data_IF_030990560074
#
_entry.id   IF_030990560074
#
_cell.length_a   1.000
_cell.length_b   1.000
_cell.length_c   1.000
_cell.angle_alpha   90.00
_cell.angle_beta   90.00
_cell.angle_gamma   90.00
#
_symmetry.space_group_name_H-M   'P 1'
#
loop_
_entity.id
_entity.type
_entity.pdbx_description
1 polymer ?
#
# COMPACT_ATOMS: atom_id res chain seq x y z
N UNK A 1 6.65 20.13 4.69
CA UNK A 1 6.82 18.81 4.43
C UNK A 1 5.71 18.76 3.23
N UNK A 2 6.46 18.40 1.89
CA UNK A 2 5.32 18.35 0.73
C UNK A 2 4.60 16.85 1.03
N UNK A 3 3.08 17.25 0.35
CA UNK A 3 1.89 16.26 0.26
C UNK A 3 2.74 15.33 -0.83
N UNK A 4 2.16 14.01 -0.65
CA UNK A 4 2.49 12.72 -1.70
C UNK A 4 1.44 13.46 -3.13
N UNK A 5 2.56 14.18 -3.97
CA UNK A 5 1.70 14.60 -5.56
C UNK A 5 0.59 12.95 -5.74
N UNK A 6 -0.71 13.43 -6.31
CA UNK A 6 -1.19 12.23 -6.72
C UNK A 6 -0.55 11.66 -8.34
N UNK A 7 -0.13 12.49 -8.99
CA UNK A 7 1.14 11.82 -9.77
C UNK A 7 1.99 10.80 -9.66
N UNK A 8 2.38 10.81 -7.98
CA UNK A 8 3.56 9.94 -7.86
C UNK A 8 2.80 8.57 -7.59
N UNK A 9 2.02 9.03 -7.03
CA UNK A 9 1.05 7.80 -7.03
C UNK A 9 0.40 6.89 -7.96
N UNK A 10 -0.33 7.57 -8.98
CA UNK A 10 -0.58 6.97 -9.69
C UNK A 10 0.21 6.31 -10.80
N UNK A 11 2.08 7.15 -10.98
CA UNK A 11 2.95 6.44 -11.58
C UNK A 11 3.73 4.93 -11.15
N UNK A 12 3.46 5.09 -9.70
CA UNK A 12 4.00 4.12 -8.49
C UNK A 12 2.63 2.87 -8.83
N UNK A 13 2.04 3.33 -8.64
CA UNK A 13 0.87 2.28 -8.63
C UNK A 13 1.00 1.44 -10.23
N UNK A 14 0.98 2.34 -11.58
CA UNK A 14 1.16 1.66 -12.55
C UNK A 14 2.20 1.09 -12.89
N UNK A 15 3.64 1.33 -12.04
CA UNK A 15 4.65 0.38 -12.28
C UNK A 15 4.54 -0.72 -11.40
N UNK A 16 3.86 -0.06 -9.99
CA UNK A 16 3.82 -2.39 -9.46
C UNK A 16 2.88 -2.69 -9.59
N UNK A 17 1.66 -2.20 -10.48
CA UNK A 17 0.81 -3.41 -11.49
C UNK A 17 1.78 -4.00 -12.50
N UNK A 18 2.01 -2.99 -13.59
CA UNK A 18 3.24 -3.54 -14.08
C UNK A 18 4.09 -4.92 -13.92
N UNK A 19 5.01 -4.59 -13.23
CA UNK A 19 6.04 -5.75 -12.33
C UNK A 19 5.50 -6.73 -11.82
N UNK A 20 4.22 -6.27 -11.40
CA UNK A 20 4.02 -7.54 -10.78
C UNK A 20 3.08 -8.71 -11.64
N UNK A 21 2.44 -8.40 -12.65
CA UNK A 21 2.30 -8.91 -13.93
C UNK A 21 3.25 -9.77 -14.57
N UNK A 22 4.30 -9.08 -14.89
CA UNK A 22 5.13 -9.17 -15.33
C UNK A 22 6.09 -10.84 -14.97
N UNK A 23 6.33 -10.23 -13.78
CA UNK A 23 6.65 -10.96 -12.44
C UNK A 23 5.84 -12.49 -12.04
N UNK A 24 4.12 -11.99 -12.39
CA UNK A 24 3.88 -13.42 -11.90
C UNK A 24 3.38 -14.40 -13.69
N UNK A 25 3.72 -14.06 -14.56
CA UNK A 25 3.63 -14.34 -15.99
C UNK A 25 5.58 -14.85 -15.88
N UNK A 26 6.77 -14.28 -15.90
CA UNK A 26 7.83 -15.16 -15.36
C UNK A 26 7.70 -16.44 -14.51
N UNK A 27 7.02 -16.11 -13.79
CA UNK A 27 6.69 -17.57 -12.82
C UNK A 27 6.05 -18.61 -13.47
N UNK A 28 5.29 -18.11 -13.96
CA UNK A 28 4.11 -19.48 -14.32
C UNK A 28 5.18 -20.01 -15.66
N UNK A 29 5.78 -19.46 -16.20
CA UNK A 29 6.30 -20.26 -17.79
C UNK A 29 7.42 -20.12 -17.43
N UNK A 30 8.52 -18.94 -17.24
CA UNK A 30 9.90 -19.06 -17.06
C UNK A 30 10.59 -19.94 -15.52
N UNK A 31 9.94 -19.43 -14.54
CA UNK A 31 10.76 -19.65 -13.18
C UNK A 31 10.03 -21.44 -12.63
N UNK A 32 9.07 -21.55 -13.12
CA UNK A 32 8.99 -23.54 -13.19
C UNK A 32 9.62 -23.77 -13.87
N UNK A 33 10.09 -23.75 -14.71
CA UNK A 33 10.84 -24.66 -15.82
C UNK A 33 12.83 -24.39 -15.17
N UNK A 34 12.74 -23.83 -14.05
CA UNK A 34 14.05 -23.56 -13.61
C UNK A 34 14.67 -25.12 -12.45
N UNK A 35 15.52 -25.64 -12.83
CA UNK A 35 16.39 -26.57 -12.20
C UNK A 35 16.44 -25.62 -10.13
N UNK A 36 16.39 -26.40 -9.47
CA UNK A 36 16.63 -25.95 -7.79
C UNK A 36 15.49 -25.35 -7.37
N UNK A 37 14.27 -25.10 -8.16
CA UNK A 37 13.09 -24.30 -7.69
C UNK A 37 11.90 -25.38 -7.02
N UNK A 38 11.82 -25.32 -5.73
CA UNK A 38 10.79 -26.04 -5.03
C UNK A 38 9.36 -25.36 -5.55
N UNK A 39 8.22 -26.43 -5.06
CA UNK A 39 7.20 -25.98 -5.29
C UNK A 39 6.04 -25.19 -4.56
N UNK A 40 7.19 -24.91 -3.02
CA UNK A 40 6.54 -24.05 -2.39
C UNK A 40 7.35 -22.48 -2.38
N UNK A 41 8.19 -22.68 -3.26
CA UNK A 41 9.36 -20.99 -3.69
C UNK A 41 8.47 -20.26 -4.87
N UNK A 42 8.23 -21.32 -5.51
CA UNK A 42 7.05 -20.86 -7.07
C UNK A 42 5.94 -20.47 -6.49
N UNK A 43 5.04 -21.27 -5.70
CA UNK A 43 3.54 -20.90 -5.30
C UNK A 43 4.04 -19.00 -4.02
N UNK A 44 5.25 -18.92 -3.18
CA UNK A 44 5.59 -18.05 -2.64
C UNK A 44 5.86 -16.92 -4.20
N UNK A 45 6.39 -16.55 -5.18
CA UNK A 45 6.47 -16.20 -6.14
C UNK A 45 5.23 -15.39 -6.26
N UNK A 46 4.21 -16.47 -7.26
CA UNK A 46 2.92 -16.43 -7.66
C UNK A 46 2.62 -15.37 -6.48
N UNK A 47 2.62 -15.38 -5.15
CA UNK A 47 2.06 -14.71 -4.21
C UNK A 47 2.42 -13.79 -4.36
N UNK A 48 3.92 -13.49 -3.88
CA UNK A 48 4.33 -12.20 -4.16
C UNK A 48 3.74 -11.34 -5.79
N UNK A 49 3.65 -11.63 -6.40
CA UNK A 49 2.95 -11.25 -7.87
C UNK A 49 1.79 -10.57 -7.40
N UNK A 50 0.94 -11.56 -6.98
CA UNK A 50 -0.38 -10.88 -6.81
C UNK A 50 -0.53 -9.89 -5.61
N UNK A 51 0.71 -9.88 -4.70
CA UNK A 51 0.36 -8.90 -3.82
C UNK A 51 0.56 -7.89 -4.41
N UNK A 52 2.23 -7.81 -5.42
CA UNK A 52 2.35 -6.67 -6.22
C UNK A 52 0.99 -5.71 -7.08
N UNK A 53 0.24 -6.64 -7.36
CA UNK A 53 -0.69 -6.67 -8.57
C UNK A 53 -2.09 -5.77 -7.70
N UNK A 54 -1.70 -6.25 -6.54
CA UNK A 54 -3.04 -5.56 -5.95
C UNK A 54 -3.01 -4.25 -4.82
N UNK A 55 -1.48 -4.05 -4.73
CA UNK A 55 -1.36 -2.92 -4.08
C UNK A 55 -0.98 -1.95 -5.33
N UNK A 56 -0.60 -2.41 -6.21
CA UNK A 56 -0.38 -1.27 -7.36
C UNK A 56 -1.79 -0.77 -8.00
N UNK A 57 -2.93 -1.37 -7.88
CA UNK A 57 -3.91 -0.85 -8.03
C UNK A 57 -4.96 -0.30 -6.93
N UNK A 58 -4.38 -0.89 -5.45
CA UNK A 58 -4.53 0.02 -4.96
C UNK A 58 -3.95 1.39 -4.05
N UNK A 59 -3.04 1.40 -5.22
CA UNK A 59 -2.44 3.11 -5.55
C UNK A 59 -3.22 3.76 -6.48
N UNK A 60 -3.28 3.21 -7.50
CA UNK A 60 -3.81 3.69 -8.72
C UNK A 60 -5.36 4.45 -7.90
N UNK A 61 -6.04 3.36 -7.60
CA UNK A 61 -7.50 3.39 -7.13
C UNK A 61 -7.36 4.89 -5.56
N UNK A 62 -6.20 5.34 -5.07
CA UNK A 62 -6.01 5.97 -4.39
C UNK A 62 -5.55 7.15 -4.97
N UNK A 63 -5.31 7.24 -5.95
CA UNK A 63 -4.59 8.28 -6.47
C UNK A 63 -5.54 9.55 -7.20
N UNK A 64 -6.75 8.32 -7.40
CA UNK A 64 -8.07 9.05 -8.22
C UNK A 64 -8.81 9.83 -7.28
N UNK A 65 -8.32 9.67 -5.78
CA UNK A 65 -9.64 9.86 -4.92
C UNK A 65 -9.19 11.25 -4.10
N UNK A 66 -9.78 12.74 -4.74
CA UNK A 66 -9.17 13.75 -4.29
C UNK A 66 -8.69 13.96 -2.39
N UNK A 67 -9.90 13.10 -1.56
CA UNK A 67 -9.64 13.20 -0.42
C UNK A 67 -8.15 12.05 0.31
N UNK A 68 -7.83 11.14 -0.25
CA UNK A 68 -7.04 10.07 0.20
C UNK A 68 -5.29 10.51 -0.69
N UNK A 69 -5.35 10.99 -1.76
CA UNK A 69 -4.17 11.22 -2.49
C UNK A 69 -3.38 12.24 -1.88
N UNK A 70 -4.29 13.46 -1.13
CA UNK A 70 -3.03 14.29 -0.34
C UNK A 70 -2.78 13.42 0.87
N UNK A 71 -3.27 12.03 1.41
CA UNK A 71 -2.75 11.50 2.61
C UNK A 71 -1.25 11.05 2.54
N UNK A 72 -0.48 11.94 3.86
CA UNK A 72 0.29 12.16 3.59
C UNK A 72 1.84 10.54 3.33
N UNK A 73 0.69 9.99 4.53
CA UNK A 73 1.46 8.26 5.10
C UNK A 73 1.16 7.41 3.84
N UNK A 74 -0.36 7.08 3.47
CA UNK A 74 -0.84 5.74 2.61
C UNK A 74 -0.36 5.57 1.56
N UNK A 75 -0.34 6.49 0.74
CA UNK A 75 0.21 5.86 -0.60
C UNK A 75 1.72 5.31 -0.38
N UNK A 76 2.77 6.27 0.46
CA UNK A 76 4.41 6.36 0.53
C UNK A 76 4.41 4.55 1.20
N UNK A 77 3.18 4.29 2.13
CA UNK A 77 3.63 3.76 3.00
C UNK A 77 2.86 1.80 2.62
N UNK A 78 1.92 2.07 1.34
CA UNK A 78 1.55 1.30 0.43
C UNK A 78 2.89 0.52 -0.64
N UNK A 79 3.26 1.46 -1.30
CA UNK A 79 4.56 1.50 -1.89
C UNK A 79 5.61 0.78 -1.07
N UNK A 80 6.13 1.63 0.14
CA UNK A 80 7.39 0.69 0.81
C UNK A 80 7.25 -0.76 1.02
N UNK A 81 5.65 -0.66 1.94
CA UNK A 81 5.45 -2.23 2.34
C UNK A 81 5.43 -3.44 1.00
N UNK A 82 5.03 -2.72 -0.03
CA UNK A 82 5.21 -3.65 -1.23
C UNK A 82 6.13 -4.24 -1.63
N UNK A 83 7.40 -3.48 -1.72
CA UNK A 83 8.30 -3.13 -1.97
C UNK A 83 9.70 -4.21 -1.09
N UNK A 84 8.97 -4.12 -0.12
CA UNK A 84 9.43 -4.87 1.40
C UNK A 84 9.19 -6.29 1.22
N UNK A 85 7.86 -6.71 1.02
CA UNK A 85 7.30 -7.69 1.40
C UNK A 85 7.89 -8.57 -0.15
N UNK A 86 6.76 -8.25 -1.06
CA UNK A 86 6.59 -8.81 -2.24
C UNK A 86 8.50 -8.59 -2.98
N UNK A 87 9.17 -7.59 -2.77
CA UNK A 87 10.32 -7.47 -3.06
C UNK A 87 11.49 -8.41 -2.62
N UNK A 88 11.06 -8.84 -0.78
CA UNK A 88 12.36 -9.74 -0.71
C UNK A 88 11.88 -11.06 -0.27
N UNK A 89 10.57 -11.53 -1.28
CA UNK A 89 10.30 -12.94 -1.44
C UNK A 89 10.60 -13.35 -3.10
N UNK A 90 10.60 -12.61 -4.26
CA UNK A 90 11.32 -12.04 -5.47
C UNK A 90 12.74 -12.07 -5.19
N UNK A 91 13.36 -11.69 -4.73
CA UNK A 91 14.59 -11.60 -4.32
C UNK A 91 15.03 -13.25 -3.64
N UNK A 92 14.29 -13.91 -2.61
CA UNK A 92 14.38 -14.92 -2.09
C UNK A 92 14.65 -15.93 -3.01
N UNK A 93 13.44 -16.08 -3.69
CA UNK A 93 13.90 -17.03 -4.68
C UNK A 93 14.37 -17.17 -6.30
N UNK A 94 14.69 -16.12 -6.62
CA UNK A 94 15.79 -16.03 -7.48
C UNK A 94 17.24 -16.22 -7.32
N UNK A 95 17.78 -16.02 -6.19
CA UNK A 95 18.72 -16.37 -5.13
C UNK A 95 19.17 -16.32 -3.88
N UNK A 96 18.41 -17.47 -3.54
CA UNK A 96 18.38 -17.91 -1.89
C UNK A 96 19.81 -17.98 -1.20
N UNK A 97 20.61 -18.32 -2.01
CA UNK A 97 21.81 -18.28 -1.36
C UNK A 97 22.42 -17.19 -0.83
N UNK A 98 22.48 -15.60 -1.63
CA UNK A 98 23.04 -14.35 -1.66
C UNK A 98 22.05 -13.88 -0.32
N UNK A 99 20.35 -13.77 -0.57
CA UNK A 99 19.58 -13.54 0.15
C UNK A 99 19.28 -13.68 1.03
N UNK A 100 19.69 -15.08 1.88
CA UNK A 100 19.19 -15.74 2.82
C UNK A 100 18.75 -15.03 3.68
N UNK A 101 19.16 -13.90 4.33
CA UNK A 101 18.85 -13.18 5.41
C UNK A 101 17.95 -12.05 5.02
N UNK A 102 17.14 -12.06 3.80
CA UNK A 102 15.88 -11.67 3.83
C UNK A 102 14.69 -12.37 4.37
N UNK A 103 14.82 -13.43 4.47
CA UNK A 103 14.14 -14.14 5.63
C UNK A 103 12.94 -13.66 6.53
N UNK A 104 13.66 -13.22 7.83
CA UNK A 104 13.09 -12.39 8.46
C UNK A 104 12.53 -11.37 8.27
N UNK A 105 12.61 -10.10 7.07
CA UNK A 105 12.20 -9.50 6.81
C UNK A 105 10.74 -9.54 6.46
N UNK A 106 10.53 -10.71 5.89
CA UNK A 106 9.65 -11.17 5.11
C UNK A 106 8.13 -11.16 5.78
N UNK A 107 7.90 -11.58 6.78
CA UNK A 107 6.87 -11.74 8.17
C UNK A 107 6.66 -9.55 9.07
N UNK A 108 7.79 -9.27 8.81
CA UNK A 108 7.90 -8.08 8.92
C UNK A 108 7.50 -7.14 8.51
N UNK A 109 7.57 -7.33 7.16
CA UNK A 109 6.99 -6.48 5.77
C UNK A 109 5.74 -6.95 5.85
N UNK A 110 4.86 -7.70 5.64
CA UNK A 110 3.55 -8.26 6.22
C UNK A 110 2.98 -7.74 6.98
N UNK A 111 3.67 -7.96 8.64
CA UNK A 111 2.88 -6.84 9.42
C UNK A 111 2.89 -5.32 9.27
N UNK A 112 3.77 -5.02 8.50
CA UNK A 112 3.75 -3.39 8.19
C UNK A 112 2.48 -2.64 7.18
N UNK A 113 2.26 -4.02 6.39
CA UNK A 113 1.06 -3.88 5.23
C UNK A 113 -0.23 -4.03 6.07
N UNK A 114 -0.51 -4.92 6.99
CA UNK A 114 -1.42 -4.73 7.57
C UNK A 114 -1.98 -4.24 8.54
N UNK A 115 -0.78 -3.20 9.66
CA UNK A 115 -0.97 -2.09 10.10
C UNK A 115 -1.50 -0.70 9.18
N UNK A 116 -0.96 -0.66 7.85
CA UNK A 116 -0.84 0.12 7.22
C UNK A 116 -2.76 0.48 6.73
N UNK A 117 -3.13 -1.03 6.38
CA UNK A 117 -4.61 -0.83 6.41
C UNK A 117 -5.43 -1.00 7.51
N UNK A 118 -5.20 -1.44 8.48
CA UNK A 118 -5.81 -1.09 9.66
C UNK A 118 -5.62 0.57 9.73
N UNK A 119 -4.74 1.23 9.83
CA UNK A 119 -4.08 2.90 9.90
C UNK A 119 -5.56 3.67 9.12
N UNK A 120 -5.46 3.16 7.68
CA UNK A 120 -6.19 4.05 6.80
C UNK A 120 -7.89 3.65 7.20
N UNK A 121 -8.61 3.04 7.84
CA UNK A 121 -9.30 2.02 8.17
C UNK A 121 -9.60 3.19 9.52
N UNK A 122 -8.85 3.16 10.40
CA UNK A 122 -9.06 3.82 11.66
C UNK A 122 -9.06 5.58 11.82
N UNK A 123 -8.36 6.34 11.08
CA UNK A 123 -8.51 7.39 10.30
C UNK A 123 -9.75 7.80 9.21
N UNK A 124 -9.91 7.07 8.78
CA UNK A 124 -11.60 7.10 8.26
C UNK A 124 -12.36 6.79 9.04
N UNK A 125 -12.12 6.65 10.56
CA UNK A 125 -13.66 6.83 11.31
C UNK A 125 -13.56 8.15 11.76
N UNK A 126 -12.20 8.58 12.08
CA UNK A 126 -11.98 10.01 12.24
C UNK A 126 -12.27 11.30 11.55
N UNK A 127 -12.49 10.59 10.36
CA UNK A 127 -12.73 11.44 9.22
C UNK A 127 -14.22 11.85 8.44
N UNK A 128 -14.80 10.61 9.52
CA UNK A 128 -16.53 10.37 8.89
C UNK A 128 -17.32 10.13 10.09
N UNK A 129 -17.10 11.24 10.92
CA UNK A 129 -17.82 11.89 11.91
C UNK A 129 -18.54 12.62 11.30
N UNK A 130 -20.02 12.66 10.67
CA UNK A 130 -20.91 13.42 9.57
C UNK A 130 -21.32 14.74 10.07
N UNK A 131 -20.41 15.13 11.51
CA UNK A 131 -20.77 16.42 12.21
C UNK A 131 -19.84 17.50 11.39
N UNK A 132 -18.46 16.67 11.30
CA UNK A 132 -17.14 17.53 11.26
C UNK A 132 -17.02 17.93 9.65
N UNK A 133 -17.72 19.14 9.30
CA UNK A 133 -16.77 19.96 8.08
C UNK A 133 -15.55 20.15 8.41
N UNK A 134 -14.91 19.55 7.83
CA UNK A 134 -13.36 19.27 7.95
C UNK A 134 -13.26 20.67 6.48
N UNK A 135 -13.07 21.53 6.80
CA UNK A 135 -12.17 22.74 6.06
C UNK A 135 -11.00 22.87 5.85
N UNK A 136 -10.09 22.74 5.17
CA UNK A 136 -9.14 22.69 5.26
C UNK A 136 -8.22 23.86 6.08
N UNK A 137 -7.70 24.04 7.36
CA UNK A 137 -7.64 24.92 8.07
C UNK A 137 -7.30 24.74 9.47
N UNK A 138 -8.37 24.01 10.10
CA UNK A 138 -8.48 24.77 11.45
C UNK A 138 -9.08 23.00 12.58
N UNK A 139 -8.48 22.57 13.00
CA UNK A 139 -8.97 21.59 14.26
C UNK A 139 -8.58 22.29 15.39
N UNK A 140 -9.78 23.16 15.84
CA UNK A 140 -10.03 23.40 17.21
C UNK A 140 -10.70 22.52 17.68
N UNK A 141 -10.39 21.82 18.98
CA UNK A 141 -11.24 21.09 19.97
C UNK A 141 -12.36 21.80 20.43
N UNK A 142 -13.63 21.09 20.91
CA UNK A 142 -14.83 21.94 20.32
C UNK A 142 -15.10 23.63 21.28
N UNK A 143 -15.57 24.66 20.85
CA UNK A 143 -16.44 25.76 22.04
C UNK A 143 -17.77 25.33 21.55
N UNK A 144 -18.19 25.30 22.39
CA UNK A 144 -19.47 25.79 22.16
C UNK A 144 -19.95 26.55 22.29
N UNK A 145 -20.41 27.57 21.29
CA UNK A 145 -20.99 28.66 21.09
C UNK A 145 -22.72 28.69 20.86
N UNK A 146 -23.58 28.23 21.47
CA UNK A 146 -24.98 28.36 21.17
C UNK A 146 -25.44 29.90 20.86
N UNK A 147 -25.52 29.92 19.92
CA UNK A 147 -26.13 31.43 19.19
C UNK A 147 -27.39 30.89 18.97
N UNK A 148 -28.05 32.17 19.80
CA UNK A 148 -30.07 31.77 19.99
C UNK A 148 -30.15 32.47 18.99
N UNK A 149 -30.90 31.49 18.23
CA UNK A 149 -31.81 32.04 17.14
C UNK A 149 -32.95 33.42 17.57
N UNK A 150 -32.39 35.07 17.61
CA UNK A 150 -34.27 35.43 17.09
C UNK A 150 -34.78 35.36 16.09
N UNK A 151 -36.41 34.77 15.92
CA UNK A 151 -36.73 34.55 15.45
C UNK A 151 -37.70 36.24 14.82
N UNK A 152 -37.15 36.10 13.37
CA UNK A 152 -38.39 37.29 12.92
C UNK A 152 -39.54 36.86 12.20
#
# INVERSE_FOLDING_TARGET
MSFPNANILWRAGSCYAAVGILAGAFGAHGLKARPGISADSLASFQTASHYTVFNGLALLLLSFHPRFSVHRFAGPAIAAGTALFSGSIYALVLNRDRFKFLGPVTPMGGLAQVCFYGAVKYRMCYCCDPLSSCNVGECRPGVSDVVPRRYA
#
